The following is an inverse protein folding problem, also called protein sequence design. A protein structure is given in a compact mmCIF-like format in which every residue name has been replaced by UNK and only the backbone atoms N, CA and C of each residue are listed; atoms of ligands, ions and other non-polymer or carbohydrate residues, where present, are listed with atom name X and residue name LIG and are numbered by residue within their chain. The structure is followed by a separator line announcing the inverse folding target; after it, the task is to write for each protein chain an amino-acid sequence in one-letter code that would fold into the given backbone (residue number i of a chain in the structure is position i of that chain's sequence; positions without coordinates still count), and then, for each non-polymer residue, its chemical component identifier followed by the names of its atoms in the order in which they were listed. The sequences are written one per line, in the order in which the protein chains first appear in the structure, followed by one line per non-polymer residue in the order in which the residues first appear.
data_IF_451498971791
#
_entry.id   IF_451498971791
#
_cell.length_a   1.000
_cell.length_b   1.000
_cell.length_c   1.000
_cell.angle_alpha   90.00
_cell.angle_beta   90.00
_cell.angle_gamma   90.00
#
_symmetry.space_group_name_H-M   'P 1'
#
loop_
_entity.id
_entity.type
_entity.pdbx_description
1 polymer ?
#
# COMPACT_ATOMS: atom_id res chain seq x y z
N UNK A 1 -0.25 -8.16 25.19
CA UNK A 1 0.90 -7.97 25.32
C UNK A 1 1.24 -7.56 23.93
N UNK A 2 1.00 -7.69 22.82
CA UNK A 2 0.87 -6.82 21.49
C UNK A 2 0.18 -5.75 21.31
N UNK A 3 -0.79 -5.90 22.05
CA UNK A 3 -1.62 -4.61 22.18
C UNK A 3 -1.13 -3.62 22.76
N UNK A 4 -0.99 -3.98 23.99
CA UNK A 4 -0.23 -2.80 24.70
C UNK A 4 1.30 -2.42 23.68
N UNK A 5 2.02 -2.59 23.31
CA UNK A 5 3.25 -2.61 22.69
C UNK A 5 2.60 -1.29 21.60
N UNK A 6 1.31 -1.79 21.15
CA UNK A 6 0.67 -1.02 19.65
C UNK A 6 0.03 -0.09 19.75
N UNK A 7 -0.34 0.33 21.33
CA UNK A 7 -0.84 1.89 21.82
C UNK A 7 -0.34 2.75 21.67
N UNK A 8 1.22 2.39 22.27
CA UNK A 8 2.14 3.65 22.29
C UNK A 8 3.42 3.69 20.92
N UNK A 9 3.07 2.79 20.31
CA UNK A 9 4.44 2.93 18.87
C UNK A 9 3.90 3.44 18.04
N UNK A 10 4.92 4.13 17.10
CA UNK A 10 4.75 5.05 16.05
C UNK A 10 4.57 3.44 14.72
N UNK A 11 4.83 2.80 14.92
CA UNK A 11 4.26 1.14 14.22
C UNK A 11 3.07 0.93 14.54
N UNK A 12 1.67 0.84 13.64
CA UNK A 12 0.81 0.06 13.81
C UNK A 12 1.43 -1.40 13.70
N UNK A 13 0.87 -2.40 14.47
CA UNK A 13 0.85 -3.86 14.57
C UNK A 13 -0.48 -4.24 13.54
N UNK A 14 -1.22 -3.63 13.68
CA UNK A 14 -2.50 -3.89 12.99
C UNK A 14 -2.68 -3.83 11.60
N UNK A 15 -2.06 -4.56 10.74
CA UNK A 15 -2.02 -4.13 9.20
C UNK A 15 -3.62 -4.61 8.41
N UNK A 16 -3.59 -3.99 7.51
CA UNK A 16 -4.63 -3.85 6.60
C UNK A 16 -4.97 -5.20 6.54
N UNK A 17 -6.21 -5.63 5.95
CA UNK A 17 -6.61 -6.83 5.70
C UNK A 17 -6.44 -7.39 4.04
N UNK A 18 -6.22 -6.25 3.26
CA UNK A 18 -5.39 -6.67 2.16
C UNK A 18 -4.26 -6.72 1.57
N UNK A 19 -3.57 -6.20 3.22
CA UNK A 19 -2.07 -6.60 3.04
C UNK A 19 -1.72 -7.71 3.30
N UNK A 20 -2.88 -8.05 4.28
CA UNK A 20 -2.42 -9.63 5.43
C UNK A 20 -2.55 -10.81 3.81
N UNK A 21 -3.73 -10.01 3.07
CA UNK A 21 -4.14 -11.61 2.18
C UNK A 21 -3.27 -11.35 1.26
N UNK A 22 -2.08 -10.31 0.61
CA UNK A 22 -0.98 -10.15 -0.42
C UNK A 22 -0.10 -11.54 0.99
N UNK A 23 0.13 -11.43 2.13
CA UNK A 23 1.21 -12.00 2.49
C UNK A 23 0.86 -13.07 2.28
N UNK A 24 0.05 -13.47 2.46
CA UNK A 24 -0.65 -15.19 2.52
C UNK A 24 -0.35 -15.10 1.46
N UNK A 25 -0.75 -14.81 0.52
CA UNK A 25 -0.84 -15.17 -0.96
C UNK A 25 0.54 -15.30 -1.45
N UNK A 26 1.54 -14.53 -1.24
CA UNK A 26 2.86 -14.15 -1.34
C UNK A 26 3.88 -15.63 -0.62
N UNK A 27 3.39 -16.03 0.40
CA UNK A 27 3.40 -17.00 1.46
C UNK A 27 3.30 -18.45 1.25
N UNK A 28 2.34 -18.53 -0.19
CA UNK A 28 1.61 -19.75 -0.47
C UNK A 28 2.52 -20.72 -1.70
N UNK A 29 1.85 -21.72 -1.72
CA UNK A 29 3.04 -22.55 -3.26
C UNK A 29 2.96 -21.84 -4.71
N UNK A 30 2.31 -20.61 -4.52
CA UNK A 30 1.63 -20.35 -5.97
C UNK A 30 3.16 -19.90 -6.85
N UNK A 31 3.43 -20.11 -7.76
CA UNK A 31 4.75 -19.52 -8.59
C UNK A 31 4.51 -18.76 -9.11
N UNK A 32 3.21 -17.89 -9.83
CA UNK A 32 2.96 -16.94 -10.44
C UNK A 32 1.82 -16.09 -9.87
N UNK A 33 2.00 -14.95 -9.11
CA UNK A 33 0.52 -13.94 -8.64
C UNK A 33 0.47 -12.74 -9.18
N UNK A 34 -0.90 -12.77 -9.57
CA UNK A 34 -1.06 -11.52 -9.83
C UNK A 34 -2.15 -10.57 -8.70
N UNK A 35 -1.45 -9.25 -8.41
CA UNK A 35 -1.74 -8.33 -7.32
C UNK A 35 -2.61 -7.15 -8.46
N UNK A 36 -3.73 -7.30 -8.00
CA UNK A 36 -4.33 -5.81 -8.51
C UNK A 36 -5.48 -5.64 -7.98
N UNK A 37 -5.90 -4.02 -8.18
CA UNK A 37 -6.97 -3.42 -7.44
C UNK A 37 -6.93 -2.72 -6.41
N UNK A 38 -5.56 -3.22 -5.89
CA UNK A 38 -5.01 -2.42 -4.74
C UNK A 38 -4.55 -1.06 -4.77
N UNK A 39 -5.06 0.32 -4.26
CA UNK A 39 -4.54 1.78 -4.32
C UNK A 39 -3.77 1.88 -2.86
N UNK A 40 -3.71 1.05 -2.18
CA UNK A 40 -3.39 1.56 -0.48
C UNK A 40 -3.57 2.28 0.25
N UNK A 41 -5.00 2.54 -0.52
CA UNK A 41 -5.64 4.29 0.05
C UNK A 41 -4.97 5.28 -0.52
N UNK A 42 -3.94 5.43 -1.54
CA UNK A 42 -3.88 6.44 -2.45
C UNK A 42 -4.93 7.00 -3.53
N UNK A 43 -4.71 7.69 -4.16
CA UNK A 43 -6.18 8.28 -4.99
C UNK A 43 -7.49 8.51 -3.84
N UNK A 44 -8.34 9.13 -5.00
CA UNK A 44 -9.56 9.40 -4.43
C UNK A 44 -10.32 8.47 -3.86
N UNK A 45 -11.14 8.96 -3.46
CA UNK A 45 -12.33 7.75 -2.90
C UNK A 45 -11.89 6.52 -2.24
N UNK A 46 -13.16 6.17 -1.71
CA UNK A 46 -13.19 4.79 -0.97
C UNK A 46 -14.10 3.63 -1.87
N UNK A 47 -13.36 2.67 -2.03
CA UNK A 47 -14.36 2.28 -3.12
C UNK A 47 -15.77 1.90 -2.62
N UNK A 48 -16.55 1.77 -1.15
CA UNK A 48 -17.93 1.59 -0.77
C UNK A 48 -18.21 3.05 -0.72
N UNK A 49 -17.09 3.95 -0.57
CA UNK A 49 -17.67 5.45 -0.23
C UNK A 49 -16.87 6.61 -1.21
N UNK A 50 -17.36 6.89 -2.06
CA UNK A 50 -16.83 7.39 -3.32
C UNK A 50 -16.63 8.85 -2.96
N UNK A 51 -17.27 9.29 -1.87
CA UNK A 51 -17.61 10.86 -1.87
C UNK A 51 -16.65 11.04 -0.32
N UNK A 52 -15.90 10.22 0.51
CA UNK A 52 -15.03 10.37 1.14
C UNK A 52 -13.99 11.46 0.79
N UNK A 53 -13.71 12.15 1.66
CA UNK A 53 -12.55 13.32 1.02
C UNK A 53 -10.94 12.14 1.68
N UNK A 54 -10.08 12.91 0.65
CA UNK A 54 -8.75 12.51 0.94
C UNK A 54 -7.65 12.35 2.47
N UNK A 55 -8.62 13.51 3.06
CA UNK A 55 -7.92 13.25 4.38
C UNK A 55 -8.79 11.90 5.07
N UNK A 56 -9.38 11.53 4.87
CA UNK A 56 -10.09 9.99 5.58
C UNK A 56 -8.89 9.30 4.95
N UNK A 57 -8.44 9.11 3.39
CA UNK A 57 -7.19 7.89 3.66
C UNK A 57 -6.05 8.57 4.21
N UNK A 58 -5.79 9.51 4.31
CA UNK A 58 -4.30 9.71 4.98
C UNK A 58 -4.43 9.19 6.28
N UNK A 59 -5.82 8.92 7.24
CA UNK A 59 -5.84 8.98 8.54
C UNK A 59 -5.84 7.29 8.65
N UNK A 60 -6.52 6.83 7.47
CA UNK A 60 -6.28 5.20 7.27
C UNK A 60 -5.04 4.62 7.13
N UNK A 61 -4.14 5.67 6.41
CA UNK A 61 -2.95 4.64 6.11
C UNK A 61 -2.29 5.17 7.28
N UNK A 62 -2.01 6.46 7.76
CA UNK A 62 -1.31 6.36 9.52
C UNK A 62 -1.69 6.15 10.23
N UNK A 63 -3.22 5.45 10.46
CA UNK A 63 -3.91 4.41 11.46
C UNK A 63 -3.03 3.08 11.64
N UNK A 64 -2.85 2.93 10.35
CA UNK A 64 -2.25 1.38 10.00
C UNK A 64 -0.86 1.18 9.58
N UNK A 65 -0.38 2.07 9.95
CA UNK A 65 1.20 2.53 9.43
C UNK A 65 1.55 1.97 7.72
N UNK A 66 0.92 2.88 7.13
CA UNK A 66 0.63 2.09 5.27
C UNK A 66 1.86 2.21 4.12
N UNK A 67 2.74 3.34 5.09
CA UNK A 67 3.75 3.45 4.63
C UNK A 67 4.78 2.68 4.91
N UNK A 68 5.05 1.74 6.07
CA UNK A 68 5.40 0.47 6.63
C UNK A 68 5.03 -0.51 5.54
N UNK A 69 3.63 -0.80 5.57
CA UNK A 69 3.19 -1.99 4.95
C UNK A 69 3.70 -1.86 3.39
N UNK A 70 3.55 -0.62 2.80
CA UNK A 70 4.39 -0.38 1.01
C UNK A 70 5.83 -0.83 1.36
N UNK A 71 6.44 -0.38 2.06
CA UNK A 71 8.13 -0.77 2.19
C UNK A 71 8.18 -2.25 2.48
N UNK A 72 7.57 -2.89 3.26
CA UNK A 72 7.43 -4.15 3.30
C UNK A 72 7.11 -5.13 2.36
N UNK A 73 6.24 -4.84 1.24
CA UNK A 73 5.56 -5.27 0.26
C UNK A 73 6.50 -5.14 -1.15
N UNK A 74 7.23 -3.81 -1.45
CA UNK A 74 8.54 -3.45 -2.11
C UNK A 74 9.61 -4.55 -1.61
N UNK A 75 9.80 -4.90 -0.13
CA UNK A 75 10.93 -5.64 -0.20
C UNK A 75 10.94 -6.89 -0.14
N UNK A 76 9.24 -7.70 0.47
CA UNK A 76 9.22 -9.29 -0.16
C UNK A 76 9.07 -9.33 -1.63
N UNK A 77 8.61 -8.38 -2.54
CA UNK A 77 8.39 -8.74 -3.84
C UNK A 77 9.80 -8.54 -4.44
N UNK A 78 10.74 -8.01 -3.99
CA UNK A 78 12.28 -7.87 -4.47
C UNK A 78 13.34 -9.35 -3.87
N UNK A 79 12.59 -9.97 -3.01
CA UNK A 79 13.53 -11.01 -2.03
C UNK A 79 12.65 -12.34 -2.72
N UNK A 80 11.13 -12.30 -2.86
CA UNK A 80 10.81 -13.63 -3.71
C UNK A 80 10.80 -13.63 -5.19
N UNK A 81 10.83 -12.60 -5.65
CA UNK A 81 11.04 -12.08 -7.27
C UNK A 81 12.10 -13.30 -8.01
N UNK A 82 13.02 -13.45 -7.43
CA UNK A 82 13.93 -14.24 -7.86
C UNK A 82 13.46 -16.21 -7.85
N UNK A 83 11.85 -16.40 -7.14
CA UNK A 83 11.72 -17.57 -6.82
C UNK A 83 10.11 -17.53 -7.68
N UNK A 84 9.52 -17.08 -7.61
CA UNK A 84 7.63 -16.75 -7.89
C UNK A 84 8.14 -15.63 -8.64
N UNK A 85 6.90 -15.34 -9.45
CA UNK A 85 6.73 -13.95 -10.55
C UNK A 85 5.33 -13.56 -9.76
N UNK A 86 5.58 -11.91 -9.55
CA UNK A 86 5.15 -11.31 -8.96
C UNK A 86 4.62 -10.20 -9.97
N UNK A 87 3.52 -10.23 -10.57
CA UNK A 87 2.94 -9.01 -11.31
C UNK A 87 1.89 -7.96 -10.53
N UNK A 88 2.32 -6.86 -10.80
CA UNK A 88 1.51 -5.78 -9.83
C UNK A 88 0.93 -5.00 -11.15
N UNK A 89 -0.37 -4.16 -11.44
CA UNK A 89 -1.10 -3.63 -11.65
C UNK A 89 -0.36 -2.10 -12.04
N UNK A 90 -0.91 -1.06 -12.89
CA UNK A 90 -0.34 -0.47 -13.21
C UNK A 90 0.07 0.92 -12.08
N UNK A 91 -1.24 0.57 -11.33
CA UNK A 91 -1.47 1.33 -9.89
C UNK A 91 -1.13 1.27 -8.79
N UNK A 92 -0.74 0.39 -8.42
CA UNK A 92 0.29 -0.48 -7.21
C UNK A 92 1.75 -0.19 -7.89
N UNK A 93 2.18 -0.31 -8.85
CA UNK A 93 3.40 -0.41 -8.96
C UNK A 93 3.73 1.33 -9.32
N UNK A 94 2.78 2.14 -9.21
CA UNK A 94 3.01 3.42 -9.04
C UNK A 94 3.39 4.28 -8.09
N UNK A 95 2.74 3.43 -6.88
CA UNK A 95 2.34 3.47 -5.68
C UNK A 95 3.84 2.69 -4.94
N UNK A 96 4.18 1.74 -5.00
CA UNK A 96 5.66 0.71 -4.87
C UNK A 96 6.68 1.77 -4.89
N UNK A 97 6.68 2.04 -6.29
CA UNK A 97 7.76 2.94 -7.15
C UNK A 97 8.14 4.44 -6.02
N UNK A 98 7.46 4.71 -6.50
CA UNK A 98 7.06 6.33 -5.15
C UNK A 98 8.03 5.99 -3.96
N UNK A 99 7.19 4.89 -3.35
CA UNK A 99 8.08 4.82 -1.55
C UNK A 99 8.82 4.30 -1.80
N UNK A 100 9.67 3.26 -3.01
CA UNK A 100 10.75 3.13 -3.16
C UNK A 100 11.98 4.32 -3.41
N UNK A 101 11.52 4.98 -3.86
CA UNK A 101 12.79 6.22 -4.24
C UNK A 101 12.47 7.54 -3.01
N UNK A 102 12.13 6.95 -1.73
CA UNK A 102 11.52 8.22 -0.56
C UNK A 102 13.19 8.70 -0.57
N UNK A 103 12.86 10.33 -0.32
CA UNK A 103 13.89 11.28 0.04
C UNK A 103 13.50 11.33 1.71
N UNK A 104 14.58 12.12 2.34
CA UNK A 104 14.35 12.48 3.71
C UNK A 104 13.00 13.56 4.08
N UNK A 105 12.90 14.04 2.84
CA UNK A 105 11.69 15.10 2.85
C UNK A 105 10.27 14.71 2.91
N UNK A 106 10.01 13.50 2.35
CA UNK A 106 8.96 12.65 1.68
C UNK A 106 8.22 12.42 2.86
N UNK A 107 6.65 12.98 3.22
CA UNK A 107 6.14 12.11 4.47
C UNK A 107 4.94 11.46 3.37
N UNK A 108 4.47 10.78 4.59
CA UNK A 108 3.00 9.68 3.75
C UNK A 108 1.86 11.14 2.71
N UNK A 109 1.64 12.11 3.29
CA UNK A 109 1.00 13.21 2.94
C UNK A 109 1.11 13.47 1.60
N UNK A 110 2.89 14.15 1.61
CA UNK A 110 3.31 14.36 0.29
C UNK A 110 3.51 13.37 -0.58
N UNK A 111 3.34 12.37 -0.27
CA UNK A 111 3.32 11.67 -1.46
C UNK A 111 1.85 11.07 -1.86
N UNK A 112 1.01 10.42 -0.86
CA UNK A 112 -0.70 11.27 -0.93
C UNK A 112 -1.03 11.85 -2.22
N UNK A 113 -0.65 12.99 -1.86
CA UNK A 113 -0.93 14.44 -2.76
C UNK A 113 -0.05 14.47 -3.75
N UNK A 114 0.56 13.98 -3.94
CA UNK A 114 1.57 14.22 -5.22
C UNK A 114 1.20 12.94 -6.65
N UNK A 115 0.85 11.71 -5.84
CA UNK A 115 0.33 10.79 -6.43
C UNK A 115 -1.21 10.57 -6.93
N UNK A 116 -2.09 11.77 -6.46
CA UNK A 116 -3.56 11.79 -6.47
C UNK A 116 -4.03 12.01 -7.28
N UNK A 117 -3.47 12.71 -8.32
CA UNK A 117 -4.05 13.31 -9.50
C UNK A 117 -3.51 12.07 -10.22
N UNK A 118 -2.36 11.64 -10.82
CA UNK A 118 -2.04 10.26 -11.44
C UNK A 118 -2.77 8.71 -11.24
N UNK A 119 -3.18 8.85 -10.25
CA UNK A 119 -3.57 7.49 -9.76
C UNK A 119 -5.10 7.43 -10.20
N UNK A 120 -5.73 8.58 -10.27
CA UNK A 120 -7.41 8.80 -10.39
C UNK A 120 -7.18 9.32 -11.70
N UNK A 121 -6.37 9.26 -12.36
CA UNK A 121 -6.20 9.51 -13.76
C UNK A 121 -6.01 8.07 -14.78
N UNK A 122 -5.37 7.19 -14.03
CA UNK A 122 -5.38 6.00 -14.12
C UNK A 122 -6.10 4.72 -13.91
N UNK A 123 -6.82 5.17 -12.71
CA UNK A 123 -8.59 4.16 -12.83
C UNK A 123 -9.74 5.06 -13.27
N UNK A 124 -9.29 6.35 -14.25
CA UNK A 124 -10.50 6.78 -14.72
C UNK A 124 -10.45 5.79 -15.96
N UNK A 125 -9.34 5.04 -16.78
CA UNK A 125 -9.38 4.43 -18.08
C UNK A 125 -9.45 2.97 -17.66
N UNK A 126 -9.87 2.35 -16.50
CA UNK A 126 -10.41 0.90 -15.98
C UNK A 126 -12.15 0.90 -15.73
#
# INVERSE_FOLDING_TARGET
KVASINSKSPFSIWPQLGFNAIMDTISSDAKEIYITGFTMYHGGGHMLQKNKPISHNKAIVEKHNGVLEILMLNDVIRHVGKEKKIIVDSVLGKILDAYDNLEEKDSCASIMNRLTDQINDLVKDL
#
